data_IF_011488232782
#
_entry.id   IF_011488232782
#
_cell.length_a   1.000
_cell.length_b   1.000
_cell.length_c   1.000
_cell.angle_alpha   90.00
_cell.angle_beta   90.00
_cell.angle_gamma   90.00
#
_symmetry.space_group_name_H-M   'P 1'
#
loop_
_entity.id
_entity.type
_entity.pdbx_description
1 polymer ?
#
# COMPACT_ATOMS: atom_id res chain seq x y z
N UNK A 1 13.99 -36.74 86.96
CA UNK A 1 15.98 -36.41 86.99
C UNK A 1 16.80 -37.50 85.94
N UNK A 2 17.77 -36.90 85.70
CA UNK A 2 18.20 -35.52 85.14
C UNK A 2 18.92 -35.58 83.47
N UNK A 3 19.37 -34.71 83.13
CA UNK A 3 20.17 -33.32 82.85
C UNK A 3 20.33 -32.86 81.83
N UNK A 4 20.63 -31.62 81.98
CA UNK A 4 20.95 -30.56 81.14
C UNK A 4 21.94 -30.20 80.23
N UNK A 5 21.97 -30.22 78.90
CA UNK A 5 22.98 -29.58 78.68
C UNK A 5 22.68 -28.42 77.88
N UNK A 6 23.03 -26.91 78.49
CA UNK A 6 22.85 -26.14 77.52
C UNK A 6 24.06 -25.67 76.14
N UNK A 7 23.83 -25.69 74.81
CA UNK A 7 24.66 -24.82 73.99
C UNK A 7 24.15 -23.56 73.00
N UNK A 8 24.98 -22.72 73.45
CA UNK A 8 24.46 -21.43 73.19
C UNK A 8 24.72 -21.22 71.56
N UNK A 9 24.08 -20.12 70.86
CA UNK A 9 23.95 -19.90 69.32
C UNK A 9 25.03 -19.61 68.67
N UNK A 10 25.70 -20.06 67.37
CA UNK A 10 26.38 -19.45 66.58
C UNK A 10 25.54 -19.09 64.98
N UNK A 11 25.96 -17.27 64.80
CA UNK A 11 26.06 -16.91 64.28
C UNK A 11 25.33 -16.98 62.75
N UNK A 12 24.72 -16.49 62.23
CA UNK A 12 24.95 -15.03 61.02
C UNK A 12 24.97 -16.04 59.74
N UNK A 13 24.41 -16.66 59.07
CA UNK A 13 24.50 -16.49 57.53
C UNK A 13 23.84 -15.58 56.98
N UNK A 14 23.93 -15.02 56.20
CA UNK A 14 23.19 -13.59 55.80
C UNK A 14 22.66 -13.77 54.28
N UNK A 15 21.46 -14.12 54.45
CA UNK A 15 20.20 -14.26 52.64
C UNK A 15 20.96 -12.87 52.06
N UNK A 16 21.75 -13.64 50.81
CA UNK A 16 21.94 -12.60 49.51
C UNK A 16 20.34 -12.86 49.18
N UNK A 17 19.27 -12.62 49.11
CA UNK A 17 18.44 -12.60 48.34
C UNK A 17 18.78 -11.95 46.56
N UNK A 18 19.39 -12.28 46.58
CA UNK A 18 19.55 -12.05 44.33
C UNK A 18 18.64 -11.30 43.82
N UNK A 19 18.64 -10.07 43.75
CA UNK A 19 17.56 -9.07 42.96
C UNK A 19 17.99 -9.87 41.72
N UNK A 20 16.87 -10.87 41.46
CA UNK A 20 16.26 -11.16 39.98
C UNK A 20 15.59 -9.54 39.06
N UNK A 21 16.81 -8.93 38.91
CA UNK A 21 16.32 -8.14 38.12
C UNK A 21 15.47 -8.47 37.08
N UNK A 22 14.47 -8.40 36.93
CA UNK A 22 13.11 -8.81 35.88
C UNK A 22 13.34 -8.27 34.40
N UNK A 23 14.04 -8.84 33.67
CA UNK A 23 14.25 -8.48 32.33
C UNK A 23 12.89 -7.96 31.85
N UNK A 24 13.12 -6.95 31.01
CA UNK A 24 11.77 -6.17 30.56
C UNK A 24 10.74 -7.21 29.86
N UNK A 25 9.46 -7.25 30.32
CA UNK A 25 8.70 -8.30 29.41
C UNK A 25 9.01 -7.41 27.61
N UNK A 26 9.07 -8.24 26.80
CA UNK A 26 8.96 -7.69 25.16
C UNK A 26 7.56 -6.91 25.42
N UNK A 27 7.69 -5.81 24.37
CA UNK A 27 6.38 -5.24 24.32
C UNK A 27 5.29 -5.78 23.79
N UNK A 28 4.31 -5.89 24.31
CA UNK A 28 3.18 -6.64 23.72
C UNK A 28 2.76 -6.69 22.30
N UNK A 29 2.42 -7.78 21.37
CA UNK A 29 3.02 -8.18 20.09
C UNK A 29 1.39 -6.60 19.41
N UNK A 30 0.40 -6.84 20.11
CA UNK A 30 -0.35 -6.06 19.60
C UNK A 30 0.25 -4.31 19.29
N UNK A 31 1.48 -4.06 20.89
CA UNK A 31 1.90 -2.58 20.60
C UNK A 31 2.81 -2.96 19.23
N UNK A 32 3.47 -3.62 19.13
CA UNK A 32 4.82 -3.85 18.16
C UNK A 32 3.66 -3.81 16.99
N UNK A 33 2.30 -4.34 16.32
CA UNK A 33 1.46 -3.48 14.92
C UNK A 33 1.27 -2.74 14.83
N UNK A 34 1.06 -1.23 16.04
CA UNK A 34 0.83 -0.18 16.04
C UNK A 34 1.72 0.88 15.73
N UNK A 35 3.17 0.11 16.39
CA UNK A 35 4.51 0.64 15.99
C UNK A 35 4.65 0.60 14.42
N UNK A 36 4.52 -0.92 14.04
CA UNK A 36 4.95 -1.29 12.62
C UNK A 36 4.15 -0.29 11.56
N UNK A 37 3.17 -0.41 12.04
CA UNK A 37 2.27 0.77 11.27
C UNK A 37 2.49 2.09 10.85
N UNK A 38 2.60 2.53 12.48
CA UNK A 38 3.28 4.13 12.39
C UNK A 38 4.23 4.45 11.20
N UNK A 39 5.17 3.32 11.38
CA UNK A 39 6.48 3.77 10.62
C UNK A 39 6.38 3.54 8.95
N UNK A 40 5.69 2.48 9.16
CA UNK A 40 5.14 2.16 7.46
C UNK A 40 4.25 3.73 6.90
N UNK A 41 3.45 4.49 7.57
CA UNK A 41 2.99 5.51 7.50
C UNK A 41 4.42 6.93 7.37
N UNK A 42 4.74 6.80 8.08
CA UNK A 42 5.75 7.22 8.25
C UNK A 42 6.79 7.80 6.63
N UNK A 43 7.09 6.37 6.97
CA UNK A 43 8.21 6.18 5.96
C UNK A 43 7.46 6.10 3.93
N UNK A 44 6.20 6.16 4.20
CA UNK A 44 5.05 6.20 3.03
C UNK A 44 5.53 8.01 2.69
N UNK A 45 4.87 8.82 3.60
CA UNK A 45 4.57 10.28 3.68
C UNK A 45 6.19 10.58 3.23
N UNK A 46 7.78 10.57 4.08
CA UNK A 46 8.68 11.03 3.60
C UNK A 46 9.33 10.31 2.21
N UNK A 47 8.71 9.23 1.80
CA UNK A 47 8.90 8.41 0.43
C UNK A 47 8.35 9.43 -0.92
N UNK A 48 7.12 9.73 -0.59
CA UNK A 48 6.02 10.48 -1.33
C UNK A 48 6.66 12.18 -1.72
N UNK A 49 7.42 12.70 -0.49
CA UNK A 49 7.73 13.95 -0.28
C UNK A 49 9.19 14.10 -0.89
N UNK A 50 9.93 13.24 -0.79
CA UNK A 50 11.07 13.66 -1.19
C UNK A 50 11.69 12.32 -1.92
N UNK A 51 11.19 11.35 -1.87
CA UNK A 51 11.45 10.24 -3.07
C UNK A 51 12.58 9.84 -2.06
N UNK A 52 12.27 8.34 -2.26
CA UNK A 52 12.92 6.70 -1.02
C UNK A 52 14.39 7.09 -1.57
N UNK A 53 15.07 7.46 -2.84
CA UNK A 53 16.41 7.48 -2.49
C UNK A 53 16.96 8.43 -1.11
N UNK A 54 16.22 9.45 -1.17
CA UNK A 54 16.77 10.83 -0.68
C UNK A 54 16.46 10.59 0.73
N UNK A 55 15.89 9.72 1.64
CA UNK A 55 15.56 8.82 2.99
C UNK A 55 16.19 8.12 3.29
N UNK A 56 16.57 8.43 5.06
CA UNK A 56 17.38 7.57 5.24
C UNK A 56 16.72 6.82 6.29
N UNK A 57 16.81 5.59 6.56
CA UNK A 57 16.18 5.07 7.44
C UNK A 57 16.53 5.65 9.16
N UNK A 58 17.00 6.28 9.68
CA UNK A 58 17.24 7.17 10.85
C UNK A 58 16.37 8.02 10.90
N UNK A 59 16.15 9.16 9.67
CA UNK A 59 14.65 10.20 9.62
C UNK A 59 13.74 9.65 9.72
N UNK A 60 13.77 8.33 9.17
CA UNK A 60 12.07 7.17 9.77
C UNK A 60 11.80 7.09 10.61
N UNK A 61 13.15 6.64 11.62
CA UNK A 61 13.24 6.43 12.98
C UNK A 61 12.45 7.80 13.98
N UNK A 62 13.33 8.41 13.41
CA UNK A 62 13.79 9.83 13.85
C UNK A 62 11.81 10.20 13.98
N UNK A 63 11.43 10.50 13.01
CA UNK A 63 9.93 11.13 12.99
C UNK A 63 9.07 10.21 13.15
N UNK A 64 9.14 8.75 13.45
CA UNK A 64 7.99 7.38 13.92
C UNK A 64 7.92 7.45 15.46
N UNK A 65 8.91 8.14 16.02
CA UNK A 65 9.44 8.50 17.48
C UNK A 65 9.63 7.26 17.87
N UNK A 66 10.51 6.55 17.06
CA UNK A 66 11.23 4.89 17.46
C UNK A 66 13.01 5.19 17.69
N UNK A 67 13.59 4.01 18.36
CA UNK A 67 15.03 4.36 18.18
C UNK A 67 15.46 3.58 16.76
N UNK A 68 16.84 4.02 16.56
CA UNK A 68 16.95 3.39 15.39
C UNK A 68 17.13 1.44 15.51
N UNK A 69 17.43 0.82 17.11
CA UNK A 69 17.57 -0.27 16.93
C UNK A 69 16.02 -0.68 16.80
N UNK A 70 14.90 -0.35 17.02
CA UNK A 70 14.02 -0.86 17.15
C UNK A 70 13.23 -0.95 15.69
N UNK A 71 13.94 0.08 15.13
CA UNK A 71 13.18 -0.06 13.48
C UNK A 71 13.88 -1.14 12.86
N UNK A 72 14.96 -1.26 13.16
CA UNK A 72 15.91 -2.35 12.57
C UNK A 72 15.36 -3.77 13.43
N UNK A 73 15.14 -3.83 13.74
CA UNK A 73 14.03 -5.27 14.60
C UNK A 73 13.04 -5.36 13.64
N UNK A 74 11.85 -4.48 13.61
CA UNK A 74 10.87 -4.39 12.58
C UNK A 74 11.15 -4.27 11.35
N UNK A 75 12.07 -3.94 10.64
CA UNK A 75 12.62 -3.92 8.81
C UNK A 75 14.38 -4.05 8.95
N UNK A 76 14.32 -5.22 9.09
CA UNK A 76 16.02 -5.61 8.45
C UNK A 76 17.03 -4.43 7.57
N UNK A 77 16.49 -4.15 6.86
CA UNK A 77 17.05 -3.35 5.82
C UNK A 77 15.97 -2.35 5.36
N UNK A 78 16.60 -1.31 4.66
CA UNK A 78 15.76 0.02 4.18
C UNK A 78 14.89 -0.24 3.19
N UNK A 79 15.05 -1.46 2.36
CA UNK A 79 14.60 -2.51 0.95
C UNK A 79 13.39 -3.06 1.92
N UNK A 80 13.37 -4.01 2.74
CA UNK A 80 12.42 -4.77 2.92
C UNK A 80 11.31 -3.02 4.30
N UNK A 81 12.10 -2.29 4.55
CA UNK A 81 10.94 -1.33 5.22
C UNK A 81 10.37 -0.76 4.16
N UNK A 82 11.21 -0.66 2.64
CA UNK A 82 10.20 0.36 1.27
C UNK A 82 9.34 -1.10 0.58
N UNK A 83 9.61 -2.28 0.53
CA UNK A 83 8.72 -3.35 0.60
C UNK A 83 7.79 -3.56 1.29
N UNK A 84 7.61 -3.64 2.72
CA UNK A 84 6.90 -3.38 3.38
C UNK A 84 5.69 -2.27 3.37
N UNK A 85 6.22 -0.98 2.91
CA UNK A 85 5.54 0.18 2.59
C UNK A 85 4.60 0.18 1.47
N UNK A 86 5.59 -0.67 0.49
CA UNK A 86 4.53 -0.87 -0.97
C UNK A 86 3.55 -1.95 -0.87
N UNK A 87 3.73 -3.00 -0.01
CA UNK A 87 2.83 -3.88 0.21
C UNK A 87 1.13 -3.33 0.96
N UNK A 88 1.78 -2.42 2.07
CA UNK A 88 0.52 -2.01 2.64
C UNK A 88 -0.36 -1.04 2.06
N UNK A 89 0.44 -0.40 1.05
CA UNK A 89 -0.23 0.49 0.26
C UNK A 89 -0.68 -0.21 -0.95
N UNK A 90 -0.62 -1.02 -1.64
CA UNK A 90 -1.09 -2.35 -2.40
C UNK A 90 -2.11 -2.59 -1.53
N UNK A 91 -2.12 -2.82 -0.52
CA UNK A 91 -3.49 -4.22 0.22
C UNK A 91 -4.41 -2.54 0.13
N UNK A 92 -4.34 -1.90 0.81
CA UNK A 92 -4.79 -0.34 0.54
C UNK A 92 -5.94 0.12 -0.65
N UNK A 93 -5.19 -0.14 -1.43
CA UNK A 93 -5.66 0.53 -2.55
C UNK A 93 -6.40 -0.73 -2.98
N UNK A 94 -6.43 -2.04 -2.86
CA UNK A 94 -7.09 -3.16 -3.45
C UNK A 94 -8.28 -3.10 -2.60
N UNK A 95 -8.10 -3.31 -1.42
CA UNK A 95 -9.34 -2.81 -0.27
C UNK A 95 -10.35 -1.91 -1.08
N UNK A 96 -9.83 -0.38 -1.67
CA UNK A 96 -10.76 0.28 -2.07
C UNK A 96 -11.08 0.13 -3.50
N UNK A 97 -10.93 -0.24 -4.48
CA UNK A 97 -10.98 -0.70 -5.45
C UNK A 97 -11.76 -2.23 -5.44
N UNK A 98 -11.36 -2.89 -4.55
CA UNK A 98 -12.60 -4.15 -4.54
C UNK A 98 -13.88 -3.51 -3.78
N UNK A 99 -13.48 -3.00 -3.06
CA UNK A 99 -14.99 -2.42 -2.54
C UNK A 99 -16.05 -1.35 -3.18
N UNK A 100 -15.03 -0.75 -4.14
CA UNK A 100 -16.15 -0.06 -5.42
C UNK A 100 -16.55 -1.24 -6.45
N UNK A 101 -15.73 -1.78 -6.60
CA UNK A 101 -15.81 -2.74 -8.05
C UNK A 101 -17.37 -3.62 -7.44
N UNK A 102 -17.22 -4.23 -6.22
CA UNK A 102 -18.21 -5.04 -6.15
C UNK A 102 -19.58 -4.50 -5.04
N UNK A 103 -20.29 -2.62 -5.16
CA UNK A 103 -20.74 -1.73 -4.81
C UNK A 103 -22.01 -2.29 -5.81
N UNK A 104 -22.70 -3.71 -5.43
CA UNK A 104 -23.69 -3.74 -6.04
C UNK A 104 -24.82 -2.71 -5.94
N UNK A 105 -25.21 -2.09 -5.07
CA UNK A 105 -26.38 -0.88 -4.76
C UNK A 105 -26.33 0.20 -5.84
N UNK A 106 -24.84 0.29 -6.62
CA UNK A 106 -24.72 0.93 -7.29
C UNK A 106 -24.77 0.12 -9.03
N UNK A 107 -25.06 1.71 -10.19
CA UNK A 107 -25.07 0.77 -11.98
C UNK A 107 -23.62 0.28 -11.61
N UNK A 108 -22.95 -0.29 -12.82
CA UNK A 108 -21.78 -0.03 -13.12
C UNK A 108 -21.12 1.34 -13.71
N UNK A 109 -21.60 1.75 -14.34
CA UNK A 109 -21.63 3.23 -14.44
C UNK A 109 -21.46 4.08 -13.43
N UNK A 110 -21.75 4.21 -12.37
CA UNK A 110 -21.08 4.84 -10.99
C UNK A 110 -20.12 4.57 -10.55
N UNK A 111 -20.22 2.91 -10.47
CA UNK A 111 -19.11 2.28 -9.94
C UNK A 111 -17.69 2.48 -10.82
N UNK A 112 -17.46 2.62 -12.05
CA UNK A 112 -17.03 2.87 -13.33
C UNK A 112 -16.47 4.57 -12.59
N UNK A 113 -17.32 5.31 -12.71
CA UNK A 113 -17.06 6.74 -12.63
C UNK A 113 -16.20 7.17 -10.66
N UNK A 114 -16.46 6.27 -9.90
CA UNK A 114 -15.82 6.07 -8.32
C UNK A 114 -14.65 5.70 -8.94
N UNK A 115 -14.26 4.38 -9.21
CA UNK A 115 -12.96 3.93 -9.54
C UNK A 115 -12.16 4.94 -10.14
N UNK A 116 -12.37 5.58 -11.42
CA UNK A 116 -11.94 6.84 -12.17
C UNK A 116 -11.57 7.78 -10.80
N UNK A 117 -12.20 8.44 -10.00
CA UNK A 117 -12.14 9.28 -9.23
C UNK A 117 -11.08 8.90 -8.53
N UNK A 118 -11.03 7.65 -7.98
CA UNK A 118 -10.16 7.15 -6.59
C UNK A 118 -8.85 7.27 -7.55
N UNK A 119 -8.71 6.62 -8.65
CA UNK A 119 -7.37 6.43 -9.46
C UNK A 119 -7.22 7.66 -9.88
N UNK A 120 -7.40 8.53 -10.22
CA UNK A 120 -7.01 10.05 -10.74
C UNK A 120 -7.10 10.74 -9.26
N UNK A 121 -6.97 10.75 -8.21
CA UNK A 121 -6.85 10.99 -6.80
C UNK A 121 -5.51 10.39 -6.71
N UNK A 122 -4.97 8.74 -6.71
CA UNK A 122 -3.97 8.91 -6.66
C UNK A 122 -2.85 8.94 -7.28
N UNK A 123 -2.87 9.06 -8.60
CA UNK A 123 -2.29 9.72 -9.43
C UNK A 123 -1.72 11.21 -9.12
N UNK A 124 -3.13 11.76 -8.93
CA UNK A 124 -2.48 13.39 -8.41
C UNK A 124 -1.96 13.49 -7.60
N UNK A 125 -1.53 12.72 -6.60
CA UNK A 125 -0.43 12.62 -5.33
C UNK A 125 1.17 12.03 -5.68
N UNK A 126 1.36 11.56 -6.97
CA UNK A 126 2.37 10.58 -7.43
C UNK A 126 2.77 12.17 -8.03
N UNK A 127 4.21 12.53 -7.68
CA UNK A 127 5.54 13.11 -8.44
C UNK A 127 6.01 12.26 -9.62
N UNK A 128 6.22 12.69 -10.89
CA UNK A 128 6.81 11.93 -12.16
C UNK A 128 8.29 10.96 -11.22
N UNK A 129 9.33 12.40 -10.45
CA UNK A 129 10.46 11.80 -9.95
C UNK A 129 10.31 11.07 -9.13
N UNK A 130 9.06 10.58 -8.15
CA UNK A 130 8.87 9.55 -7.26
C UNK A 130 9.24 7.70 -7.98
N UNK A 131 8.13 7.91 -9.44
CA UNK A 131 8.34 7.20 -10.11
C UNK A 131 9.49 7.02 -11.13
N UNK A 132 10.17 7.49 -11.45
CA UNK A 132 11.79 7.70 -12.22
C UNK A 132 12.67 7.01 -10.88
N UNK A 133 12.48 7.98 -9.58
CA UNK A 133 13.99 7.07 -8.46
C UNK A 133 13.18 5.44 -8.19
N UNK A 134 11.83 5.39 -7.97
CA UNK A 134 11.30 3.96 -7.75
C UNK A 134 12.06 3.05 -8.86
N UNK A 135 11.82 3.63 -9.71
CA UNK A 135 12.06 2.52 -11.29
C UNK A 135 14.17 2.40 -11.06
N UNK A 136 14.44 3.00 -10.82
CA UNK A 136 16.19 3.27 -10.58
C UNK A 136 16.48 2.89 -10.03
N UNK A 137 15.94 3.26 -8.61
CA UNK A 137 16.70 3.13 -7.26
C UNK A 137 16.08 1.50 -6.59
N UNK A 138 15.00 1.33 -6.63
CA UNK A 138 14.27 -0.22 -6.15
C UNK A 138 13.46 -0.50 -7.20
N UNK A 139 13.66 -1.40 -8.03
CA UNK A 139 13.23 -1.95 -9.24
C UNK A 139 12.35 -3.23 -8.84
N UNK A 140 13.15 -3.86 -7.93
CA UNK A 140 12.02 -4.90 -6.98
C UNK A 140 10.68 -4.96 -6.67
N UNK A 141 10.59 -3.01 -5.67
CA UNK A 141 9.44 -2.72 -5.47
C UNK A 141 8.48 -2.10 -6.20
N UNK A 142 9.23 -1.58 -7.56
CA UNK A 142 8.54 -1.19 -8.50
C UNK A 142 7.69 -2.17 -9.25
N UNK A 143 8.80 -3.00 -9.33
CA UNK A 143 7.86 -4.44 -9.95
C UNK A 143 6.76 -5.33 -8.95
N UNK A 144 6.85 -5.05 -7.76
CA UNK A 144 5.35 -5.52 -7.03
C UNK A 144 4.61 -4.64 -7.26
N UNK A 145 4.43 -3.22 -7.22
CA UNK A 145 3.61 -2.16 -8.20
C UNK A 145 2.78 -2.93 -8.85
N UNK A 146 3.75 -2.91 -10.23
CA UNK A 146 3.38 -3.43 -11.26
C UNK A 146 2.43 -4.78 -11.51
N UNK A 147 2.73 -5.93 -10.89
CA UNK A 147 2.17 -6.81 -10.68
C UNK A 147 0.73 -6.71 -9.93
N UNK A 148 0.93 -6.47 -8.89
CA UNK A 148 -0.73 -5.70 -8.32
C UNK A 148 -1.52 -5.30 -8.88
N UNK A 149 -0.67 -3.98 -9.99
CA UNK A 149 -1.98 -3.21 -11.15
C UNK A 149 -2.33 -4.41 -11.65
N UNK A 150 -1.40 -5.22 -12.41
CA UNK A 150 -1.98 -5.98 -13.19
C UNK A 150 -2.81 -7.17 -12.97
N UNK A 151 -3.02 -7.36 -11.47
CA UNK A 151 -3.52 -8.38 -10.54
C UNK A 151 -5.19 -7.33 -10.61
N UNK A 152 -5.49 -6.47 -10.03
CA UNK A 152 -6.33 -5.64 -10.39
C UNK A 152 -7.22 -5.33 -11.25
N UNK A 153 -6.43 -5.13 -12.29
CA UNK A 153 -7.08 -4.35 -13.58
C UNK A 153 -7.71 -5.91 -14.28
N UNK A 154 -7.16 -7.75 -13.91
CA UNK A 154 -7.50 -8.17 -14.43
C UNK A 154 -9.12 -9.11 -13.39
N UNK A 155 -8.97 -8.68 -12.15
CA UNK A 155 -9.71 -9.44 -11.41
C UNK A 155 -10.89 -8.44 -11.15
N UNK A 156 -10.97 -7.19 -10.75
CA UNK A 156 -11.84 -6.37 -10.11
C UNK A 156 -12.37 -5.89 -11.41
N UNK A 157 -11.38 -5.21 -11.92
CA UNK A 157 -12.07 -4.43 -13.21
C UNK A 157 -12.55 -5.25 -14.58
N UNK A 158 -11.92 -6.40 -14.54
CA UNK A 158 -12.37 -7.30 -15.53
C UNK A 158 -13.85 -8.34 -15.31
N UNK A 159 -14.36 -8.49 -13.93
CA UNK A 159 -15.52 -8.68 -13.41
C UNK A 159 -16.33 -8.17 -13.27
N UNK A 160 -16.36 -6.76 -12.92
CA UNK A 160 -16.78 -5.35 -13.62
C UNK A 160 -17.70 -5.18 -14.75
N UNK A 161 -16.18 -5.31 -16.30
CA UNK A 161 -16.84 -5.34 -17.45
C UNK A 161 -17.62 -6.33 -17.84
N UNK A 162 -17.08 -7.61 -17.08
CA UNK A 162 -18.14 -8.60 -17.30
C UNK A 162 -19.83 -8.91 -16.99
N UNK A 163 -20.29 -8.10 -15.61
CA UNK A 163 -21.19 -7.68 -15.42
C UNK A 163 -21.63 -7.01 -15.95
N UNK A 164 -20.67 -5.72 -16.17
CA UNK A 164 -21.38 -4.63 -17.61
C UNK A 164 -22.22 -4.71 -18.70
N UNK A 165 -21.13 -5.70 -19.42
CA UNK A 165 -21.38 -6.81 -20.99
C UNK A 165 -23.28 -7.50 -20.55
N UNK A 166 -23.56 -8.39 -19.42
CA UNK A 166 -24.22 -8.82 -18.89
C UNK A 166 -25.66 -8.38 -18.89
N UNK A 167 -25.60 -6.95 -18.10
CA UNK A 167 -26.45 -5.94 -18.05
C UNK A 167 -26.40 -4.94 -19.14
N UNK A 168 -26.20 -4.98 -20.38
CA UNK A 168 -26.49 -4.38 -21.15
C UNK A 168 -25.81 -3.07 -21.11
N UNK A 169 -24.78 -2.73 -20.29
CA UNK A 169 -24.41 -1.66 -20.29
C UNK A 169 -23.10 -1.08 -21.48
N UNK A 170 -22.70 -1.87 -21.29
CA UNK A 170 -21.47 -2.30 -22.32
C UNK A 170 -21.88 -2.28 -24.16
N UNK A 171 -21.32 -1.72 -25.14
CA UNK A 171 -22.16 -2.02 -26.54
C UNK A 171 -21.05 -3.99 -26.68
N UNK A 172 -22.48 -4.82 -27.47
CA UNK A 172 -22.22 -6.25 -27.67
C UNK A 172 -21.00 -6.03 -29.06
N UNK A 173 -21.09 -5.38 -29.29
CA UNK A 173 -20.12 -5.12 -30.72
C UNK A 173 -18.40 -4.96 -30.70
N UNK A 174 -18.14 -4.99 -29.43
CA UNK A 174 -17.26 -4.86 -28.89
C UNK A 174 -16.42 -5.90 -28.06
N UNK A 175 -15.28 -6.62 -28.24
CA UNK A 175 -14.69 -7.58 -27.78
C UNK A 175 -14.05 -7.25 -27.13
N UNK A 176 -14.35 -7.64 -25.82
CA UNK A 176 -13.83 -7.60 -24.36
C UNK A 176 -12.59 -7.60 -24.12
N UNK A 177 -12.19 -8.71 -24.58
CA UNK A 177 -10.70 -9.37 -24.25
C UNK A 177 -9.80 -8.16 -25.08
N UNK A 178 -10.09 -8.14 -26.44
CA UNK A 178 -9.67 -6.59 -27.13
C UNK A 178 -9.38 -5.58 -26.65
N UNK A 179 -10.74 -4.79 -26.02
CA UNK A 179 -11.22 -4.27 -25.14
C UNK A 179 -9.67 -3.94 -23.85
N UNK A 180 -9.99 -4.79 -22.93
CA UNK A 180 -8.89 -4.93 -22.05
C UNK A 180 -7.18 -5.17 -22.09
N UNK A 181 -6.82 -6.03 -23.82
CA UNK A 181 -5.77 -5.36 -24.17
C UNK A 181 -5.15 -4.08 -24.46
N UNK A 182 -6.58 -3.71 -24.98
CA UNK A 182 -5.90 -1.99 -25.80
C UNK A 182 -6.18 -1.06 -24.10
N UNK A 183 -6.88 -1.46 -22.76
CA UNK A 183 -6.64 -0.27 -21.73
C UNK A 183 -5.21 -0.95 -21.08
N UNK A 184 -4.43 -2.52 -21.19
CA UNK A 184 -3.74 -2.57 -20.50
C UNK A 184 -2.72 -2.17 -20.86
N UNK A 185 -2.41 -1.91 -22.35
CA UNK A 185 -1.27 -1.42 -23.14
C UNK A 185 -1.31 -0.15 -23.30
N UNK A 186 -2.24 0.57 -22.78
CA UNK A 186 -2.32 1.96 -23.01
C UNK A 186 -2.06 2.50 -21.72
N UNK A 187 -2.84 1.79 -20.36
CA UNK A 187 -2.05 1.92 -19.27
C UNK A 187 -0.64 1.83 -19.35
N UNK A 188 0.07 0.91 -19.37
CA UNK A 188 1.72 0.89 -19.42
C UNK A 188 2.05 1.85 -20.12
N UNK A 189 1.87 2.11 -21.74
CA UNK A 189 2.76 2.78 -22.61
C UNK A 189 2.27 4.44 -22.62
N UNK A 190 1.00 4.75 -21.86
CA UNK A 190 0.74 6.36 -21.91
C UNK A 190 0.73 6.80 -20.80
N UNK A 191 0.47 5.96 -19.25
CA UNK A 191 0.46 6.16 -17.93
C UNK A 191 1.63 5.86 -17.34
N UNK A 192 2.64 6.62 -17.83
CA UNK A 192 4.15 6.49 -17.18
C UNK A 192 4.89 7.82 -17.36
N UNK A 193 6.22 7.51 -16.13
CA UNK A 193 7.00 8.36 -16.16
C UNK A 193 7.28 9.36 -17.57
N UNK A 194 7.82 8.01 -18.16
CA UNK A 194 8.32 8.73 -19.86
C UNK A 194 7.35 9.50 -20.78
N UNK A 195 6.17 9.28 -20.49
CA UNK A 195 4.98 9.95 -21.00
C UNK A 195 4.69 11.51 -20.50
N UNK A 196 4.36 10.97 -19.07
CA UNK A 196 4.35 12.01 -18.22
C UNK A 196 5.33 13.39 -18.86
N UNK A 197 6.62 12.79 -18.63
CA UNK A 197 7.80 13.92 -18.52
C UNK A 197 7.88 15.07 -20.05
N UNK A 198 7.26 13.73 -21.37
CA UNK A 198 7.16 13.97 -22.46
C UNK A 198 5.98 15.21 -22.92
N UNK A 199 5.10 15.04 -22.25
CA UNK A 199 3.78 15.67 -22.64
C UNK A 199 3.94 16.67 -21.93
N UNK A 200 4.76 17.12 -20.43
CA UNK A 200 4.62 17.92 -19.78
C UNK A 200 3.10 18.36 -18.89
N UNK A 201 2.16 17.30 -18.87
CA UNK A 201 0.96 17.02 -18.36
C UNK A 201 0.99 16.35 -16.93
N UNK A 202 -0.25 16.65 -16.54
CA UNK A 202 -0.14 16.32 -14.54
C UNK A 202 -0.45 14.88 -14.89
N UNK A 203 -0.04 13.47 -14.28
CA UNK A 203 -0.29 12.61 -14.31
C UNK A 203 -1.92 12.21 -13.96
N UNK A 204 -2.78 12.42 -13.31
CA UNK A 204 -3.86 12.56 -13.18
C UNK A 204 -4.62 12.84 -14.25
N UNK A 205 -4.32 13.85 -14.79
CA UNK A 205 -4.34 14.53 -16.51
C UNK A 205 -4.93 13.46 -17.49
N UNK A 206 -3.81 13.00 -17.38
CA UNK A 206 -3.02 12.17 -18.46
C UNK A 206 -4.17 10.51 -18.09
N UNK A 207 -3.90 10.29 -17.22
CA UNK A 207 -4.97 9.25 -16.82
C UNK A 207 -6.62 9.48 -17.43
N UNK A 208 -7.07 10.62 -16.65
CA UNK A 208 -8.52 10.93 -16.63
C UNK A 208 -8.69 11.05 -18.14
N UNK A 209 -7.62 11.63 -19.37
CA UNK A 209 -8.23 11.67 -20.83
C UNK A 209 -8.06 10.62 -21.36
N UNK A 210 -7.00 9.50 -21.03
CA UNK A 210 -7.01 7.87 -21.65
C UNK A 210 -8.38 7.19 -20.78
N UNK A 211 -9.01 7.78 -20.10
CA UNK A 211 -10.34 6.88 -19.49
C UNK A 211 -11.22 7.54 -20.26
N UNK A 212 -11.30 8.76 -20.67
CA UNK A 212 -12.55 9.02 -20.83
C UNK A 212 -12.57 8.66 -22.80
N UNK A 213 -11.74 8.61 -23.24
CA UNK A 213 -11.60 8.00 -24.73
C UNK A 213 -11.98 6.69 -24.72
N UNK A 214 -11.47 5.84 -23.56
CA UNK A 214 -11.65 4.55 -23.88
C UNK A 214 -13.23 3.85 -23.64
N UNK A 215 -13.73 4.40 -22.29
CA UNK A 215 -15.05 4.20 -21.89
C UNK A 215 -15.98 5.32 -22.78
N UNK A 216 -15.84 6.29 -23.29
CA UNK A 216 -16.73 7.18 -24.29
C UNK A 216 -16.85 5.72 -25.41
N UNK A 217 -15.86 4.90 -25.74
CA UNK A 217 -16.14 4.36 -26.88
C UNK A 217 -17.05 3.37 -26.54
N UNK A 218 -16.76 3.05 -25.31
CA UNK A 218 -17.11 1.22 -25.11
C UNK A 218 -18.66 1.38 -24.21
N UNK A 219 -19.02 2.42 -23.48
CA UNK A 219 -20.37 2.33 -22.77
C UNK A 219 -21.61 2.84 -24.02
N UNK A 220 -22.86 2.06 -23.55
CA UNK A 220 -24.02 2.21 -24.68
C UNK A 220 -24.06 3.86 -23.62
N UNK A 221 -25.37 4.35 -24.44
CA UNK A 221 -25.55 5.44 -24.41
C UNK A 221 -26.24 5.82 -22.93
N UNK A 222 -26.87 4.60 -22.60
CA UNK A 222 -27.75 4.60 -21.46
C UNK A 222 -26.63 4.63 -20.48
N UNK A 223 -25.86 3.75 -20.32
CA UNK A 223 -24.42 3.72 -19.73
C UNK A 223 -23.60 4.97 -19.25
N UNK A 224 -23.10 5.60 -20.60
CA UNK A 224 -22.57 7.19 -20.38
C UNK A 224 -23.36 7.87 -19.69
N UNK A 225 -25.08 8.50 -19.87
CA UNK A 225 -25.55 9.09 -18.90
C UNK A 225 -25.04 9.40 -17.27
N UNK A 226 -24.82 7.58 -17.04
CA UNK A 226 -24.83 7.72 -15.42
C UNK A 226 -23.30 7.95 -15.13
N UNK A 227 -22.09 7.71 -16.38
CA UNK A 227 -20.86 7.82 -16.51
C UNK A 227 -20.31 9.22 -16.14
N UNK A 228 -21.08 10.11 -16.46
CA UNK A 228 -21.03 11.58 -16.85
C UNK A 228 -21.60 12.34 -15.89
#
# INVERSE_FOLDING_TARGET
>A
MPLFSKRKPSEKASDKTADVVARPVGRPAADQEDVARRVLLTAFEQYMRLGFSSVTTDETAKAAGISKKTLYQLFPSKDELLRSVVRENCERHNTAINAICRDHSCSVGKRLKRMMTYISGVFGEMSPAIVHDMQRSAPEAWNQVEQNRQRCIQEDFGALLKEGRERGDFRKDIDLKVFMLIYTETLRNVVNPQAFAQLGIPPARVFETVYKVLFEGVLTEKARKEYT
#
